data_IF_442968975004
#
_entry.id   IF_442968975004
#
_cell.length_a   1.000
_cell.length_b   1.000
_cell.length_c   1.000
_cell.angle_alpha   90.00
_cell.angle_beta   90.00
_cell.angle_gamma   90.00
#
_symmetry.space_group_name_H-M   'P 1'
#
loop_
_entity.id
_entity.type
_entity.pdbx_description
1 polymer ?
#
# COMPACT_ATOMS: atom_id res chain seq x y z
N UNK A 1 2.21 -23.06 0.04
CA UNK A 1 3.07 -22.40 1.28
C UNK A 1 4.45 -21.92 1.31
N UNK A 2 5.30 -23.01 0.09
CA UNK A 2 6.19 -22.03 0.45
C UNK A 2 6.87 -20.50 -0.22
N UNK A 3 6.49 -20.36 -1.17
CA UNK A 3 6.35 -18.91 -1.92
C UNK A 3 5.28 -17.59 -0.68
N UNK A 4 4.69 -18.02 0.28
CA UNK A 4 4.36 -16.95 0.74
C UNK A 4 5.51 -16.85 2.57
N UNK A 5 6.05 -17.94 2.83
CA UNK A 5 6.98 -18.00 3.36
C UNK A 5 8.13 -17.23 2.89
N UNK A 6 8.56 -17.65 1.59
CA UNK A 6 9.58 -16.89 1.12
C UNK A 6 9.67 -15.48 0.21
N UNK A 7 8.31 -14.57 0.13
CA UNK A 7 7.71 -13.23 0.04
C UNK A 7 8.21 -12.86 1.88
N UNK A 8 7.72 -13.47 3.00
CA UNK A 8 7.66 -12.94 4.15
C UNK A 8 9.06 -12.71 4.18
N UNK A 9 10.10 -13.66 4.16
CA UNK A 9 11.42 -13.68 4.80
C UNK A 9 11.60 -12.40 3.67
N UNK A 10 12.03 -11.97 2.38
CA UNK A 10 11.81 -11.22 1.77
C UNK A 10 11.69 -9.66 2.30
N UNK A 11 10.32 -9.49 2.54
CA UNK A 11 9.89 -8.41 3.43
C UNK A 11 10.62 -8.03 5.26
N UNK A 12 10.72 -9.18 6.01
CA UNK A 12 11.30 -8.77 6.72
C UNK A 12 12.74 -8.37 6.67
N UNK A 13 13.31 -9.05 5.39
CA UNK A 13 14.93 -8.75 4.95
C UNK A 13 15.09 -6.93 4.59
N UNK A 14 13.79 -7.11 3.68
CA UNK A 14 13.72 -5.54 3.53
C UNK A 14 13.42 -4.65 4.60
N UNK A 15 12.53 -4.25 5.66
CA UNK A 15 12.05 -4.02 6.62
C UNK A 15 13.57 -3.65 7.37
N UNK A 16 13.78 -4.84 8.15
CA UNK A 16 14.83 -4.91 8.46
C UNK A 16 16.30 -3.92 8.21
N UNK A 17 16.22 -4.07 6.56
CA UNK A 17 17.29 -3.12 6.27
C UNK A 17 16.94 -1.72 5.95
N UNK A 18 15.44 -0.93 5.87
CA UNK A 18 15.30 0.18 6.33
C UNK A 18 15.32 0.43 7.76
N UNK A 19 14.84 -0.17 8.31
CA UNK A 19 14.82 0.32 10.16
C UNK A 19 15.80 -0.27 10.42
N UNK A 20 17.37 -0.01 9.91
CA UNK A 20 18.68 -0.13 10.52
C UNK A 20 18.76 0.54 11.59
N UNK A 21 18.63 2.16 11.46
CA UNK A 21 18.17 2.88 12.30
C UNK A 21 17.78 3.19 13.37
N UNK A 22 16.43 2.67 13.21
CA UNK A 22 15.56 2.82 13.96
C UNK A 22 13.98 1.90 14.29
N UNK A 23 14.21 1.43 15.75
CA UNK A 23 13.36 0.94 15.89
C UNK A 23 11.73 1.10 16.11
N UNK A 24 11.25 2.36 15.77
CA UNK A 24 10.50 3.13 15.58
C UNK A 24 10.24 4.10 14.18
N UNK A 25 10.20 3.56 13.30
CA UNK A 25 10.14 5.12 11.54
C UNK A 25 8.56 5.39 11.62
N UNK A 26 8.82 6.75 11.73
CA UNK A 26 7.92 7.43 11.02
C UNK A 26 7.65 7.16 9.42
N UNK A 27 8.68 7.36 9.00
CA UNK A 27 8.96 6.74 7.12
C UNK A 27 9.25 5.11 7.01
N UNK A 28 8.72 4.69 6.23
CA UNK A 28 9.15 3.20 6.16
C UNK A 28 8.94 3.35 4.45
N UNK A 29 10.07 3.10 3.88
CA UNK A 29 10.18 3.31 2.28
C UNK A 29 10.99 1.71 1.80
N UNK A 30 10.27 1.25 1.00
CA UNK A 30 10.79 -0.35 0.30
C UNK A 30 10.61 -0.12 -0.88
N UNK A 31 11.06 0.78 -1.49
CA UNK A 31 10.75 1.04 -3.34
C UNK A 31 12.16 0.63 -3.58
N UNK A 32 11.71 -0.87 -4.66
CA UNK A 32 12.44 -1.76 -5.38
C UNK A 32 13.09 -2.47 -4.34
N UNK A 33 12.65 -2.48 -3.22
CA UNK A 33 13.54 -3.82 -2.21
C UNK A 33 12.44 -4.63 -1.91
N UNK A 34 11.62 -5.06 -2.36
CA UNK A 34 10.70 -6.31 -1.87
C UNK A 34 10.04 -6.64 -3.86
N UNK A 35 10.05 -7.83 -4.03
CA UNK A 35 9.09 -8.15 -4.95
C UNK A 35 8.17 -9.50 -4.69
N UNK A 36 7.00 -9.72 -4.02
CA UNK A 36 6.25 -10.69 -4.15
C UNK A 36 5.70 -11.32 -5.14
N UNK A 37 5.96 -12.76 -5.04
CA UNK A 37 6.11 -13.61 -5.86
C UNK A 37 4.39 -13.78 -5.92
N UNK A 38 3.51 -14.01 -4.58
CA UNK A 38 2.02 -14.15 -4.59
C UNK A 38 1.35 -13.21 -4.77
N UNK A 39 1.88 -11.52 -5.19
CA UNK A 39 1.32 -10.29 -5.27
C UNK A 39 0.71 -9.97 -4.09
N UNK A 40 0.72 -10.59 -3.03
CA UNK A 40 -0.25 -10.01 -1.68
C UNK A 40 1.22 -9.46 -0.80
N UNK A 41 0.35 -7.96 0.05
CA UNK A 41 1.50 -7.68 0.54
C UNK A 41 1.83 -8.55 1.90
N UNK A 42 2.89 -8.45 2.78
CA UNK A 42 3.83 -9.26 3.91
C UNK A 42 2.46 -9.54 4.91
N UNK A 43 2.69 -10.17 5.76
CA UNK A 43 2.18 -10.35 7.22
C UNK A 43 1.74 -9.35 8.36
N UNK A 44 0.63 -8.69 8.50
CA UNK A 44 0.80 -8.03 8.96
C UNK A 44 1.47 -7.63 10.19
N UNK A 45 2.13 -8.79 11.35
CA UNK A 45 2.63 -8.83 11.79
C UNK A 45 4.41 -8.10 11.68
N UNK A 46 4.79 -7.68 10.76
CA UNK A 46 6.27 -7.41 10.21
C UNK A 46 5.52 -5.77 10.30
N UNK A 47 4.75 -5.26 9.86
CA UNK A 47 4.37 -3.84 9.75
C UNK A 47 4.01 -4.06 11.13
N UNK A 48 2.96 -4.29 11.87
CA UNK A 48 1.94 -4.01 12.99
C UNK A 48 3.42 -3.58 14.21
N UNK A 49 4.38 -4.01 13.86
CA UNK A 49 5.07 -3.60 15.04
C UNK A 49 6.12 -1.93 14.84
N UNK A 50 5.47 -1.18 14.16
CA UNK A 50 5.41 0.27 13.89
C UNK A 50 4.50 0.75 13.84
N UNK A 51 2.78 0.16 14.07
CA UNK A 51 1.64 0.80 13.61
C UNK A 51 1.67 2.17 14.56
N UNK A 52 2.34 2.55 15.55
CA UNK A 52 1.72 3.45 16.84
C UNK A 52 3.18 4.44 16.14
N UNK A 53 3.66 4.26 15.63
CA UNK A 53 5.02 5.55 14.82
C UNK A 53 4.99 5.82 13.27
N UNK A 54 4.12 4.69 12.28
CA UNK A 54 4.24 4.73 11.38
C UNK A 54 3.26 6.28 10.67
N UNK A 55 3.97 6.53 10.26
CA UNK A 55 3.27 8.09 9.26
C UNK A 55 3.03 7.81 7.83
N UNK A 56 4.43 7.52 7.19
CA UNK A 56 4.22 7.60 5.66
C UNK A 56 4.97 6.15 5.40
N UNK A 57 4.22 5.61 4.69
CA UNK A 57 4.49 4.09 4.48
C UNK A 57 4.53 4.22 2.25
N UNK A 58 5.96 3.38 2.08
CA UNK A 58 5.83 3.37 0.53
C UNK A 58 6.72 2.02 0.05
N UNK A 59 5.86 1.97 -0.89
CA UNK A 59 6.43 0.48 -1.57
C UNK A 59 5.82 0.42 -3.14
N UNK A 60 6.96 0.70 -3.55
CA UNK A 60 7.35 0.94 -5.36
C UNK A 60 7.91 0.03 -6.14
N UNK A 61 6.88 -0.77 -6.88
CA UNK A 61 7.68 -2.18 -7.97
C UNK A 61 7.10 -3.28 -7.74
N UNK A 62 6.45 -3.66 -6.14
CA UNK A 62 6.58 -4.75 -5.47
C UNK A 62 5.50 -5.94 -6.23
N UNK A 63 5.02 -5.70 -7.51
CA UNK A 63 4.44 -6.42 -7.90
C UNK A 63 3.02 -6.71 -6.95
N UNK A 64 2.74 -6.26 -6.11
CA UNK A 64 1.53 -6.26 -5.24
C UNK A 64 0.09 -5.84 -6.35
N UNK A 65 -0.60 -7.19 -5.78
CA UNK A 65 -2.26 -7.56 -6.40
C UNK A 65 -3.34 -7.13 -5.55
N UNK A 66 -2.97 -7.14 -4.40
CA UNK A 66 -3.38 -7.47 -3.07
C UNK A 66 -2.94 -6.79 -1.90
N UNK A 67 -3.69 -5.72 -1.24
CA UNK A 67 -3.06 -5.31 0.21
C UNK A 67 -3.72 -5.79 1.76
N UNK A 68 -4.31 -7.14 1.26
CA UNK A 68 -4.83 -7.88 2.49
C UNK A 68 -3.56 -8.28 3.23
N UNK A 69 -4.05 -7.91 4.95
CA UNK A 69 -3.15 -8.16 5.87
C UNK A 69 -2.30 -6.82 6.20
N UNK A 70 -2.88 -5.66 5.59
CA UNK A 70 -2.31 -4.20 6.08
C UNK A 70 -2.98 -4.39 7.69
N UNK A 71 -2.18 -4.19 8.96
CA UNK A 71 -2.45 -3.90 9.99
C UNK A 71 -3.09 -2.24 10.23
N UNK A 72 -3.81 -2.05 11.33
CA UNK A 72 -4.49 -1.08 12.09
C UNK A 72 -3.30 -0.02 11.32
N UNK A 73 -3.09 1.03 10.68
CA UNK A 73 -2.02 2.18 10.82
C UNK A 73 -2.40 3.30 11.74
N UNK A 74 -3.09 3.89 12.85
CA UNK A 74 -3.65 4.91 13.19
C UNK A 74 -2.76 6.15 13.20
N UNK A 75 -1.65 6.39 12.81
CA UNK A 75 -0.85 7.65 12.80
C UNK A 75 -0.39 7.71 11.49
N UNK A 76 -0.92 6.77 10.36
CA UNK A 76 -0.31 6.91 8.71
C UNK A 76 -1.48 8.01 7.97
N UNK A 77 -0.75 8.80 7.87
CA UNK A 77 -1.16 9.70 6.22
C UNK A 77 -0.66 9.45 4.95
N UNK A 78 0.33 9.27 5.05
CA UNK A 78 0.62 9.03 3.41
C UNK A 78 0.67 7.70 3.16
N UNK A 79 0.62 6.79 2.32
CA UNK A 79 0.92 5.62 1.97
C UNK A 79 0.70 5.63 0.15
N UNK A 80 1.92 5.27 -0.43
CA UNK A 80 2.47 5.66 -1.87
C UNK A 80 2.64 4.28 -2.02
N UNK A 81 1.68 3.64 -3.22
CA UNK A 81 1.97 2.39 -3.29
C UNK A 81 2.49 2.52 -5.40
N UNK A 82 3.14 3.14 -5.71
CA UNK A 82 2.94 3.30 -7.12
C UNK A 82 3.74 2.15 -7.77
N UNK A 83 3.46 1.69 -8.87
CA UNK A 83 4.06 0.62 -9.84
C UNK A 83 3.92 -0.53 -9.25
N UNK A 84 2.67 -0.51 -9.22
CA UNK A 84 2.33 -2.07 -8.65
C UNK A 84 0.92 -2.67 -9.77
N UNK A 85 0.16 -3.45 -9.24
CA UNK A 85 -1.33 -4.21 -9.58
C UNK A 85 -2.31 -4.04 -9.12
N UNK A 86 -2.33 -3.33 -8.08
CA UNK A 86 -3.74 -3.22 -7.72
C UNK A 86 -4.76 -2.39 -8.71
N UNK A 87 -5.59 -3.53 -8.43
CA UNK A 87 -7.09 -3.81 -9.17
C UNK A 87 -8.03 -3.59 -8.26
N UNK A 88 -9.49 -3.36 -9.10
CA UNK A 88 -10.51 -3.59 -7.64
C UNK A 88 -11.00 -3.07 -6.63
N UNK A 89 -12.05 -2.73 -6.09
CA UNK A 89 -12.23 -2.02 -4.95
C UNK A 89 -11.87 -2.86 -3.78
N UNK A 90 -11.30 -4.21 -3.79
CA UNK A 90 -11.12 -4.95 -2.81
C UNK A 90 -9.47 -4.55 -2.37
N UNK A 91 -8.66 -4.01 -3.23
CA UNK A 91 -7.54 -3.60 -2.86
C UNK A 91 -7.67 -2.11 -1.64
N UNK A 92 -8.58 -1.27 -2.29
CA UNK A 92 -8.94 -0.34 -1.57
C UNK A 92 -9.39 -0.23 -0.28
N UNK A 93 -10.67 -1.31 0.02
CA UNK A 93 -11.11 -1.10 1.10
C UNK A 93 -10.08 -1.74 2.14
N UNK A 94 -8.88 -2.67 1.78
CA UNK A 94 -8.24 -2.98 2.65
C UNK A 94 -7.45 -1.55 3.19
N UNK A 95 -7.37 -0.85 2.47
CA UNK A 95 -6.46 0.55 3.25
C UNK A 95 -7.32 1.11 3.83
N UNK A 96 -8.62 1.16 3.71
CA UNK A 96 -9.95 2.11 4.25
C UNK A 96 -10.49 1.08 5.38
N UNK A 97 -9.75 0.13 5.66
CA UNK A 97 -9.85 -0.66 6.86
C UNK A 97 -8.63 -0.41 7.85
N UNK A 98 -7.65 0.03 7.33
CA UNK A 98 -6.07 -0.80 8.33
C UNK A 98 -6.09 1.03 8.62
N UNK A 99 -6.12 2.16 7.35
CA UNK A 99 -5.91 3.24 7.39
C UNK A 99 -6.81 4.44 7.68
N UNK A 100 -8.01 4.09 7.35
CA UNK A 100 -8.88 4.91 6.87
C UNK A 100 -9.26 6.20 7.95
N UNK A 101 -9.08 6.20 9.31
CA UNK A 101 -9.35 7.44 9.94
C UNK A 101 -8.06 8.63 9.92
N UNK A 102 -7.27 8.64 9.42
CA UNK A 102 -5.98 9.61 9.30
C UNK A 102 -5.29 9.83 8.24
N UNK A 103 -5.70 8.86 7.13
CA UNK A 103 -4.99 8.98 6.27
C UNK A 103 -5.39 9.72 4.67
N UNK A 104 -4.63 10.52 4.02
CA UNK A 104 -4.83 12.21 3.80
C UNK A 104 -4.41 12.20 2.40
N UNK A 105 -3.00 11.07 2.54
CA UNK A 105 -2.65 11.14 1.30
C UNK A 105 -2.31 9.75 0.63
N UNK A 106 -3.23 9.63 -0.94
CA UNK A 106 -2.91 8.34 -1.56
C UNK A 106 -2.01 8.66 -2.99
N UNK A 107 -0.98 7.65 -2.74
CA UNK A 107 -0.35 7.58 -4.07
C UNK A 107 -0.67 6.06 -4.73
N UNK A 108 -1.06 5.85 -5.96
CA UNK A 108 -1.30 4.84 -6.46
C UNK A 108 -1.16 5.09 -8.01
N UNK A 109 0.04 5.75 -8.03
CA UNK A 109 0.01 5.85 -9.71
C UNK A 109 0.48 4.18 -10.71
N UNK A 110 0.88 4.12 -11.67
CA UNK A 110 0.87 3.20 -12.58
C UNK A 110 0.11 1.92 -12.03
N UNK A 111 -1.13 1.46 -11.15
CA UNK A 111 -1.85 0.70 -10.89
C UNK A 111 -2.72 -0.18 -12.19
N UNK A 112 -3.94 -0.87 -11.74
CA UNK A 112 -4.33 -1.30 -13.12
C UNK A 112 -6.14 -0.92 -12.73
N UNK A 113 -6.04 0.03 -11.82
CA UNK A 113 -7.36 0.60 -11.60
C UNK A 113 -8.17 0.95 -12.86
N UNK A 114 -9.09 0.83 -13.49
CA UNK A 114 -9.96 0.54 -14.73
C UNK A 114 -11.11 1.35 -14.26
N UNK A 115 -12.12 1.23 -13.43
CA UNK A 115 -13.44 1.36 -13.24
C UNK A 115 -13.44 2.38 -12.17
N UNK A 116 -14.37 3.58 -12.07
CA UNK A 116 -14.16 4.51 -11.42
C UNK A 116 -15.07 3.98 -10.06
N UNK A 117 -15.93 3.12 -10.11
CA UNK A 117 -16.77 1.77 -8.86
C UNK A 117 -15.70 1.04 -8.69
N UNK A 118 -14.46 1.02 -8.96
CA UNK A 118 -12.86 0.40 -7.71
C UNK A 118 -13.10 1.25 -6.86
N UNK A 119 -12.82 2.78 -7.05
CA UNK A 119 -12.75 3.93 -5.92
C UNK A 119 -13.88 4.08 -5.16
N UNK A 120 -14.44 3.30 -5.03
CA UNK A 120 -16.08 3.54 -3.90
C UNK A 120 -15.37 3.20 -2.77
N UNK A 121 -14.68 2.53 -2.10
CA UNK A 121 -13.95 2.06 -1.36
C UNK A 121 -13.08 3.41 -0.28
N UNK A 122 -12.80 4.60 -1.28
CA UNK A 122 -11.81 5.36 -0.53
C UNK A 122 -12.88 6.97 -0.27
N UNK A 123 -14.02 6.49 -0.69
CA UNK A 123 -15.29 7.45 -0.05
C UNK A 123 -15.22 7.40 1.26
N UNK A 124 -14.96 6.55 2.01
CA UNK A 124 -14.69 6.04 3.22
C UNK A 124 -13.75 6.69 4.60
N UNK A 125 -12.51 7.46 3.46
CA UNK A 125 -11.67 7.99 3.96
C UNK A 125 -11.21 9.51 3.68
N UNK A 126 -10.69 9.82 4.50
CA UNK A 126 -10.51 11.67 4.16
C UNK A 126 -9.89 11.66 3.55
N UNK A 127 -9.48 11.24 1.56
CA UNK A 127 -8.13 11.58 1.11
C UNK A 127 -8.58 12.80 0.54
N UNK A 128 -7.89 13.54 1.04
CA UNK A 128 -6.97 15.14 0.51
C UNK A 128 -6.16 15.29 -0.59
N UNK A 129 -5.10 14.31 -1.10
CA UNK A 129 -4.59 13.55 -1.99
C UNK A 129 -4.63 12.31 -2.60
N UNK A 130 -5.14 12.31 -4.01
CA UNK A 130 -5.31 11.41 -4.40
C UNK A 130 -4.72 10.90 -5.82
N UNK A 131 -3.23 10.46 -5.86
CA UNK A 131 -2.65 10.23 -7.43
C UNK A 131 -3.18 8.71 -7.99
N UNK A 132 -3.65 8.83 -9.31
CA UNK A 132 -3.50 7.90 -9.87
C UNK A 132 -3.11 8.23 -11.56
N UNK A 133 -1.85 8.90 -11.37
CA UNK A 133 -1.25 8.84 -12.66
C UNK A 133 -0.92 7.12 -13.61
N UNK A 134 -1.00 7.45 -14.65
CA UNK A 134 -1.05 6.28 -15.49
C UNK A 134 -2.43 5.02 -15.49
N UNK A 135 -2.91 5.37 -14.40
CA UNK A 135 -4.27 4.29 -14.07
C UNK A 135 -4.99 4.10 -15.08
N UNK A 136 -5.43 2.77 -15.81
CA UNK A 136 -6.69 2.85 -16.83
C UNK A 136 -7.97 3.49 -16.58
N UNK A 137 -8.47 3.83 -15.19
CA UNK A 137 -9.41 4.75 -15.14
C UNK A 137 -9.12 6.06 -15.17
N UNK A 138 -7.96 6.58 -15.51
CA UNK A 138 -7.70 8.12 -15.77
C UNK A 138 -7.79 8.48 -17.53
N UNK A 139 -8.22 7.25 -18.22
CA UNK A 139 -8.54 7.04 -20.21
C UNK A 139 -9.92 6.89 -19.84
N UNK A 140 -11.04 6.33 -19.41
CA UNK A 140 -12.50 6.35 -19.02
C UNK A 140 -13.04 7.61 -19.81
N UNK A 141 -13.18 7.24 -21.21
CA UNK A 141 -14.19 8.40 -21.71
C UNK A 141 -15.26 9.39 -20.84
N UNK A 142 -14.95 10.46 -20.36
CA UNK A 142 -15.54 11.47 -19.64
C UNK A 142 -14.87 12.36 -18.43
N UNK A 143 -13.19 11.82 -18.68
CA UNK A 143 -12.16 12.59 -17.69
C UNK A 143 -12.12 14.08 -18.07
N UNK A 144 -12.44 14.65 -18.96
CA UNK A 144 -12.04 15.95 -19.58
C UNK A 144 -13.49 16.79 -19.26
#
# INVERSE_FOLDING_TARGET
MAAAAEDDATWDRAISAATKATSAPKILTLDAAVKSSTGRLLSAALIGRFAASLQEFSVTGAALSSLMGLPCLPTLWRLSFPDNRLSGPAALAAVAEACGATLRHHDLGNNSFAEVEELAPLTRVGVELLDLYQCPVTKVKGYM
#
